data_IF_916233097110
#
_entry.id   IF_916233097110
#
_cell.length_a   1.000
_cell.length_b   1.000
_cell.length_c   1.000
_cell.angle_alpha   90.00
_cell.angle_beta   90.00
_cell.angle_gamma   90.00
#
_symmetry.space_group_name_H-M   'P 1'
#
loop_
_entity.id
_entity.type
_entity.pdbx_description
1 polymer ?
#
# COMPACT_ATOMS: atom_id res chain seq x y z
N UNK A 1 14.08 -25.54 -18.08
CA UNK A 1 13.03 -26.15 -17.43
C UNK A 1 13.22 -25.94 -16.00
N UNK A 2 11.59 -26.30 -15.12
CA UNK A 2 11.72 -25.47 -13.82
C UNK A 2 11.57 -26.53 -12.95
N UNK A 3 11.94 -25.95 -11.93
CA UNK A 3 12.57 -26.75 -9.91
C UNK A 3 14.15 -27.60 -10.25
N UNK A 4 14.72 -26.85 -11.01
CA UNK A 4 16.44 -27.23 -11.14
C UNK A 4 16.84 -26.37 -9.97
N UNK A 5 17.69 -27.69 -8.90
CA UNK A 5 18.49 -26.76 -7.68
C UNK A 5 19.86 -26.35 -8.53
N UNK A 6 20.34 -26.96 -9.73
CA UNK A 6 21.54 -26.88 -10.48
C UNK A 6 21.56 -26.24 -12.09
N UNK A 7 21.94 -25.06 -12.71
CA UNK A 7 21.92 -24.70 -13.70
C UNK A 7 22.90 -24.40 -14.50
N UNK A 8 23.14 -24.75 -16.02
CA UNK A 8 23.90 -24.37 -16.38
C UNK A 8 24.92 -22.87 -16.10
N UNK A 9 26.24 -22.83 -16.67
CA UNK A 9 27.09 -21.83 -15.78
C UNK A 9 26.55 -20.57 -17.21
N UNK A 10 25.94 -21.30 -18.10
CA UNK A 10 25.28 -19.63 -19.00
C UNK A 10 24.14 -19.00 -18.36
N UNK A 11 23.41 -19.66 -17.33
CA UNK A 11 22.02 -19.07 -16.65
C UNK A 11 22.52 -18.36 -15.47
N UNK A 12 24.03 -18.05 -14.88
CA UNK A 12 25.25 -17.89 -13.71
C UNK A 12 24.10 -16.28 -13.67
N UNK A 13 24.09 -15.59 -14.26
CA UNK A 13 24.70 -14.06 -14.47
C UNK A 13 22.88 -13.76 -13.91
N UNK A 14 21.80 -14.00 -15.02
CA UNK A 14 20.35 -13.98 -14.45
C UNK A 14 19.92 -14.54 -13.35
N UNK A 15 20.22 -15.68 -12.71
CA UNK A 15 20.23 -15.98 -11.63
C UNK A 15 20.81 -15.48 -10.63
N UNK A 16 21.96 -14.83 -10.51
CA UNK A 16 23.03 -13.89 -9.71
C UNK A 16 21.74 -12.55 -9.32
N UNK A 17 21.34 -11.63 -10.77
CA UNK A 17 20.49 -10.64 -10.54
C UNK A 17 19.48 -11.40 -10.33
N UNK A 18 18.49 -12.07 -10.26
CA UNK A 18 17.49 -12.96 -9.11
C UNK A 18 17.56 -12.73 -8.24
N UNK A 19 18.30 -13.49 -7.73
CA UNK A 19 18.39 -13.15 -6.16
C UNK A 19 18.48 -11.99 -5.44
N UNK A 20 20.06 -11.05 -6.44
CA UNK A 20 19.54 -10.06 -5.48
C UNK A 20 18.23 -9.16 -5.65
N UNK A 21 17.45 -9.08 -6.90
CA UNK A 21 15.84 -8.50 -6.86
C UNK A 21 15.23 -9.51 -5.76
N UNK A 22 15.67 -10.66 -5.25
CA UNK A 22 14.62 -10.85 -4.17
C UNK A 22 15.01 -10.87 -2.47
N UNK A 23 16.22 -10.20 -2.38
CA UNK A 23 17.32 -9.81 -1.39
C UNK A 23 16.47 -8.31 -1.36
N UNK A 24 16.39 -7.55 -2.19
CA UNK A 24 16.23 -6.13 -1.86
C UNK A 24 14.49 -6.15 -1.47
N UNK A 25 13.69 -7.37 -2.23
CA UNK A 25 11.96 -7.57 -2.41
C UNK A 25 11.90 -7.72 -0.38
N UNK A 26 12.92 -8.66 0.37
CA UNK A 26 12.32 -8.70 1.74
C UNK A 26 13.07 -7.58 2.47
N UNK A 27 14.22 -6.75 1.95
CA UNK A 27 14.29 -5.42 2.53
C UNK A 27 13.16 -4.45 2.98
N UNK A 28 12.66 -4.50 1.71
CA UNK A 28 10.86 -3.72 1.18
C UNK A 28 9.81 -3.99 2.22
N UNK A 29 9.76 -5.02 2.64
CA UNK A 29 8.77 -5.60 2.95
C UNK A 29 8.94 -5.53 4.71
N UNK A 30 10.28 -5.39 5.41
CA UNK A 30 10.97 -4.76 6.61
C UNK A 30 10.99 -3.54 6.66
N UNK A 31 10.93 -2.36 5.38
CA UNK A 31 10.77 -1.06 5.74
C UNK A 31 9.16 -0.64 5.50
N UNK A 32 8.42 -1.36 5.06
CA UNK A 32 6.99 -1.38 4.73
C UNK A 32 6.33 -1.44 6.19
N UNK A 33 6.56 -2.59 7.32
CA UNK A 33 6.12 -3.35 8.65
C UNK A 33 6.90 -2.24 9.27
N UNK A 34 8.00 -1.53 9.25
CA UNK A 34 8.74 -0.15 10.35
C UNK A 34 7.15 0.81 9.88
N UNK A 35 7.26 1.53 8.77
CA UNK A 35 6.63 2.35 8.41
C UNK A 35 5.17 2.72 9.12
N UNK A 36 4.54 1.15 8.54
CA UNK A 36 3.19 0.64 9.46
C UNK A 36 3.39 1.26 10.82
N UNK A 37 4.38 0.79 11.45
CA UNK A 37 4.78 0.84 13.35
C UNK A 37 4.45 2.46 13.32
N UNK A 38 5.16 2.97 12.78
CA UNK A 38 5.69 4.20 13.58
C UNK A 38 4.25 5.20 13.14
N UNK A 39 3.47 5.17 12.12
CA UNK A 39 2.10 5.53 11.85
C UNK A 39 1.38 5.32 13.14
N UNK A 40 1.18 4.44 13.46
CA UNK A 40 0.52 3.65 14.67
C UNK A 40 0.87 4.90 16.05
N UNK A 41 1.87 4.79 15.91
CA UNK A 41 2.71 5.24 17.11
C UNK A 41 2.55 6.84 17.65
N UNK A 42 2.51 7.59 16.14
CA UNK A 42 3.19 9.34 15.94
C UNK A 42 1.88 9.92 15.92
N UNK A 43 0.47 9.52 15.59
CA UNK A 43 -0.75 9.62 15.57
C UNK A 43 -1.03 11.27 14.72
N UNK A 44 -0.38 11.42 13.74
CA UNK A 44 -0.19 12.35 12.95
C UNK A 44 -1.80 12.53 12.49
N UNK A 45 -2.37 14.16 12.78
CA UNK A 45 -3.55 13.96 12.30
C UNK A 45 -3.92 14.70 10.86
N UNK A 46 -4.51 14.51 10.47
CA UNK A 46 -4.47 15.01 9.33
C UNK A 46 -5.28 16.17 8.79
N UNK A 47 -4.41 17.55 8.45
CA UNK A 47 -4.64 18.80 8.30
C UNK A 47 -5.59 19.12 6.75
N UNK A 48 -5.72 18.70 5.77
CA UNK A 48 -6.01 18.85 4.64
C UNK A 48 -6.70 17.61 3.62
N UNK A 49 -7.67 17.86 3.33
CA UNK A 49 -7.99 16.62 2.39
C UNK A 49 -8.24 16.89 1.07
N UNK A 50 -8.02 15.55 0.19
CA UNK A 50 -7.81 16.34 -0.90
C UNK A 50 -9.73 16.22 -1.38
N UNK A 51 -10.12 17.32 -2.61
CA UNK A 51 -11.09 17.79 -2.80
C UNK A 51 -11.97 16.85 -4.24
N UNK A 52 -12.10 15.83 -3.46
CA UNK A 52 -12.32 14.73 -4.59
C UNK A 52 -13.95 14.68 -4.60
N UNK A 53 -15.12 14.29 -5.56
CA UNK A 53 -16.09 13.89 -6.02
C UNK A 53 -16.77 12.57 -5.40
N UNK A 54 -15.82 11.68 -4.74
CA UNK A 54 -15.87 10.84 -3.79
C UNK A 54 -16.51 10.96 -2.64
N UNK A 55 -17.57 10.27 -2.14
CA UNK A 55 -18.10 10.51 -0.62
C UNK A 55 -17.60 10.30 0.32
N UNK A 56 -16.42 8.94 -0.03
CA UNK A 56 -15.64 8.58 1.21
C UNK A 56 -14.60 9.53 2.01
N UNK A 57 -13.85 10.93 1.11
CA UNK A 57 -13.33 11.35 1.04
C UNK A 57 -13.65 12.63 1.10
N UNK A 58 -15.17 12.83 1.71
CA UNK A 58 -15.69 14.21 2.20
C UNK A 58 -16.36 14.03 3.55
N UNK A 59 -16.26 13.30 3.84
CA UNK A 59 -16.41 12.66 5.46
C UNK A 59 -15.39 12.84 5.99
N UNK A 60 -15.46 12.88 7.86
CA UNK A 60 -14.03 13.06 8.91
C UNK A 60 -13.75 11.61 8.54
N UNK A 61 -12.29 12.24 9.24
CA UNK A 61 -11.21 11.13 9.28
C UNK A 61 -10.64 11.23 10.88
N UNK A 62 -11.30 9.74 11.34
CA UNK A 62 -11.99 8.57 10.97
C UNK A 62 -13.40 9.26 10.88
N UNK A 63 -13.87 8.52 10.50
CA UNK A 63 -15.82 8.24 9.99
C UNK A 63 -16.64 8.12 11.52
N UNK A 64 -17.76 9.29 11.64
CA UNK A 64 -18.32 8.84 12.71
C UNK A 64 -19.15 7.50 12.54
N UNK A 65 -19.58 6.84 13.45
CA UNK A 65 -20.33 6.07 13.71
C UNK A 65 -21.42 6.00 12.31
N UNK A 66 -22.34 7.14 12.74
CA UNK A 66 -23.48 7.32 12.38
C UNK A 66 -23.25 8.46 11.21
N UNK A 67 -22.85 8.38 10.19
CA UNK A 67 -22.04 9.28 8.93
C UNK A 67 -23.03 9.75 8.00
N UNK A 68 -23.91 8.91 7.69
CA UNK A 68 -25.07 8.33 6.45
C UNK A 68 -26.14 8.73 6.66
N UNK A 69 -26.84 9.81 7.69
CA UNK A 69 -28.04 9.81 8.20
C UNK A 69 -29.19 10.29 7.33
N UNK A 70 -28.75 10.97 6.55
CA UNK A 70 -29.50 11.69 5.46
C UNK A 70 -29.05 11.17 3.73
N UNK A 71 -30.26 10.98 3.40
CA UNK A 71 -29.87 10.36 1.76
C UNK A 71 -28.52 11.67 0.87
N UNK A 72 -27.54 11.34 0.39
CA UNK A 72 -27.04 11.78 -0.64
C UNK A 72 -27.99 12.41 -1.84
N UNK A 73 -28.36 13.98 -1.87
CA UNK A 73 -29.44 14.42 -3.10
C UNK A 73 -28.06 14.46 -4.26
N UNK A 74 -28.62 13.02 -5.36
CA UNK A 74 -28.10 13.36 -6.47
C UNK A 74 -29.16 13.90 -7.35
N UNK A 75 -28.51 15.03 -8.21
CA UNK A 75 -29.11 15.72 -9.22
C UNK A 75 -28.86 14.63 -10.26
N UNK A 76 -29.38 14.03 -10.99
CA UNK A 76 -29.24 13.62 -11.99
C UNK A 76 -29.68 14.54 -12.92
N UNK A 77 -28.97 14.91 -14.01
CA UNK A 77 -29.24 16.13 -14.92
C UNK A 77 -29.53 15.37 -16.26
#
# INVERSE_FOLDING_TARGET
PRRYIIYSDFLILWNNLSTMGSMMTIMFIFMFILMFMEMMLFKRKILFIIKSNNNEWKMNQPINNHSNLEKNFLFMK
#
